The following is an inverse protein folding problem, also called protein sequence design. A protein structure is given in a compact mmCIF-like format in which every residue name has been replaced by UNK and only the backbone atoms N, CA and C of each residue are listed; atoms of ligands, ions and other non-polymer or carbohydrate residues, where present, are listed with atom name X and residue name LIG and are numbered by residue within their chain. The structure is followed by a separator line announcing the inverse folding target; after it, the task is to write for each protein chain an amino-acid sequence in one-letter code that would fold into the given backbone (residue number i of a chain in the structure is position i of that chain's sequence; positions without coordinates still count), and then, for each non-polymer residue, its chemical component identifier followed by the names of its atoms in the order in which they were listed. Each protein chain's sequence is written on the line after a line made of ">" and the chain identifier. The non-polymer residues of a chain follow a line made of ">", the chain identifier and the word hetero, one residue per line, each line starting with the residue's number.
data_IF_318244374112
#
_entry.id   IF_318244374112
#
_cell.length_a   1.000
_cell.length_b   1.000
_cell.length_c   1.000
_cell.angle_alpha   90.00
_cell.angle_beta   90.00
_cell.angle_gamma   90.00
#
_symmetry.space_group_name_H-M   'P 1'
#
loop_
_entity.id
_entity.type
_entity.pdbx_description
1 polymer ?
#
# COMPACT_ATOMS: atom_id res chain seq x y z
N UNK A 1 -19.16 30.41 -39.06
CA UNK A 1 -19.92 31.36 -40.70
C UNK A 1 -19.40 30.51 -42.14
N UNK A 2 -19.98 30.55 -42.62
CA UNK A 2 -20.57 30.36 -44.18
C UNK A 2 -22.10 30.13 -44.81
N UNK A 3 -22.58 30.89 -45.19
CA UNK A 3 -24.10 31.20 -45.32
C UNK A 3 -23.86 30.46 -46.92
N UNK A 4 -24.95 29.53 -47.78
CA UNK A 4 -26.14 30.31 -48.18
C UNK A 4 -27.12 29.76 -48.82
N UNK A 5 -28.23 30.42 -48.94
CA UNK A 5 -29.94 29.61 -49.57
C UNK A 5 -29.78 29.29 -51.35
N UNK A 6 -30.69 28.98 -51.00
CA UNK A 6 -32.05 28.98 -52.11
C UNK A 6 -33.12 27.90 -51.73
N UNK A 7 -34.35 28.14 -51.35
CA UNK A 7 -35.30 29.61 -52.27
C UNK A 7 -35.94 28.25 -53.45
N UNK A 8 -36.91 27.79 -53.47
CA UNK A 8 -38.22 27.90 -53.53
C UNK A 8 -39.35 27.89 -54.88
N UNK A 9 -40.42 27.32 -54.83
CA UNK A 9 -41.61 27.24 -55.76
C UNK A 9 -42.29 25.92 -56.35
N UNK A 10 -43.56 25.69 -56.25
CA UNK A 10 -44.06 25.00 -57.40
C UNK A 10 -44.28 23.65 -57.19
N UNK A 11 -45.64 23.03 -57.39
CA UNK A 11 -46.81 23.11 -57.42
C UNK A 11 -48.38 22.32 -57.51
N UNK A 12 -49.55 22.66 -57.20
CA UNK A 12 -50.87 22.21 -57.27
C UNK A 12 -50.72 20.63 -56.72
N UNK A 13 -51.60 20.12 -55.76
CA UNK A 13 -52.76 19.85 -55.29
C UNK A 13 -53.42 18.88 -57.02
N UNK A 14 -53.54 17.35 -56.20
CA UNK A 14 -55.05 16.76 -56.46
C UNK A 14 -54.78 15.63 -55.57
N UNK A 15 -55.96 15.46 -54.78
CA UNK A 15 -56.37 14.19 -54.32
C UNK A 15 -57.04 13.02 -55.21
N UNK A 16 -56.72 11.75 -55.36
CA UNK A 16 -57.06 10.93 -55.78
C UNK A 16 -57.47 9.89 -54.50
N UNK A 17 -58.32 9.13 -53.88
CA UNK A 17 -58.21 8.16 -53.00
C UNK A 17 -58.67 6.89 -53.82
N UNK A 18 -57.98 5.83 -53.37
CA UNK A 18 -57.78 4.61 -53.62
C UNK A 18 -57.47 3.41 -52.73
N UNK A 19 -58.61 2.72 -51.97
CA UNK A 19 -57.88 2.15 -50.68
C UNK A 19 -57.75 0.59 -51.76
N UNK A 20 -57.25 -0.69 -50.50
CA UNK A 20 -56.31 -1.39 -50.54
C UNK A 20 -55.48 -1.95 -50.93
N UNK A 21 -54.24 -1.65 -49.57
CA UNK A 21 -54.29 -3.27 -49.26
C UNK A 21 -53.71 -2.98 -48.00
N UNK A 22 -54.55 -3.64 -47.24
CA UNK A 22 -54.15 -3.98 -45.96
C UNK A 22 -53.28 -4.80 -45.89
N UNK A 23 -51.92 -4.83 -46.16
CA UNK A 23 -50.49 -5.32 -45.87
C UNK A 23 -50.73 -6.10 -44.35
N UNK A 24 -50.81 -7.52 -44.67
CA UNK A 24 -51.11 -8.27 -42.96
C UNK A 24 -49.95 -8.04 -42.70
N UNK A 25 -50.11 -7.59 -41.27
CA UNK A 25 -49.12 -7.28 -40.14
C UNK A 25 -49.00 -8.74 -40.05
N UNK A 26 -48.14 -9.67 -40.36
CA UNK A 26 -47.60 -10.63 -39.90
C UNK A 26 -47.47 -10.08 -38.34
N UNK A 27 -47.68 -11.07 -37.38
CA UNK A 27 -47.28 -10.90 -35.93
C UNK A 27 -45.86 -11.44 -36.53
N UNK A 28 -44.48 -10.32 -35.92
CA UNK A 28 -43.50 -11.02 -35.87
C UNK A 28 -43.70 -12.38 -34.86
N UNK A 29 -42.67 -13.43 -35.42
CA UNK A 29 -43.12 -14.35 -34.93
C UNK A 29 -42.44 -14.19 -33.70
N UNK A 30 -42.63 -14.06 -32.25
CA UNK A 30 -41.76 -13.42 -31.21
C UNK A 30 -41.51 -15.17 -30.65
N UNK A 31 -40.38 -15.42 -30.81
CA UNK A 31 -39.78 -16.76 -30.07
C UNK A 31 -40.11 -16.38 -28.65
N UNK A 32 -40.79 -17.16 -28.06
CA UNK A 32 -40.88 -17.03 -26.68
C UNK A 32 -39.80 -18.34 -26.08
N UNK A 33 -39.07 -17.94 -25.31
CA UNK A 33 -38.47 -19.34 -24.26
C UNK A 33 -39.35 -19.44 -23.25
N UNK A 34 -39.81 -18.49 -22.71
CA UNK A 34 -41.40 -18.80 -21.82
C UNK A 34 -41.84 -18.40 -22.14
N UNK A 35 -43.43 -19.16 -22.48
CA UNK A 35 -44.33 -18.49 -23.41
C UNK A 35 -44.85 -17.82 -22.08
N UNK A 36 -45.05 -16.79 -22.54
CA UNK A 36 -45.99 -15.64 -22.47
C UNK A 36 -45.32 -14.69 -21.21
N UNK A 37 -44.11 -15.12 -21.15
CA UNK A 37 -43.64 -14.72 -19.77
C UNK A 37 -41.97 -13.98 -20.18
N UNK A 38 -41.53 -14.66 -21.57
CA UNK A 38 -39.92 -14.31 -21.44
C UNK A 38 -39.92 -14.36 -23.35
N UNK A 39 -39.37 -13.67 -23.68
CA UNK A 39 -39.12 -13.56 -25.37
C UNK A 39 -37.77 -13.67 -25.54
N UNK A 40 -37.45 -14.30 -26.22
CA UNK A 40 -36.00 -14.46 -26.97
C UNK A 40 -35.03 -13.39 -27.28
N UNK A 41 -35.74 -12.39 -27.81
CA UNK A 41 -34.85 -10.87 -27.75
C UNK A 41 -34.69 -10.43 -26.32
N UNK A 42 -35.54 -10.30 -25.52
CA UNK A 42 -35.14 -9.88 -23.83
C UNK A 42 -34.25 -11.05 -23.13
N UNK A 43 -34.15 -12.21 -23.55
CA UNK A 43 -33.06 -12.98 -22.88
C UNK A 43 -31.98 -12.31 -23.74
N UNK A 44 -31.77 -12.41 -24.77
CA UNK A 44 -30.03 -12.17 -25.24
C UNK A 44 -29.82 -10.73 -25.05
N UNK A 45 -30.84 -9.61 -24.77
CA UNK A 45 -30.99 -8.25 -24.03
C UNK A 45 -29.94 -8.09 -23.19
N UNK A 46 -30.77 -9.30 -21.99
CA UNK A 46 -30.25 -9.63 -20.62
C UNK A 46 -28.93 -10.06 -20.80
N UNK A 47 -28.46 -10.86 -21.46
CA UNK A 47 -27.40 -11.63 -21.81
C UNK A 47 -26.08 -10.01 -22.15
N UNK A 48 -26.46 -9.41 -23.00
CA UNK A 48 -25.81 -8.69 -23.75
C UNK A 48 -25.49 -7.16 -22.75
N UNK A 49 -26.21 -7.49 -21.84
CA UNK A 49 -26.36 -6.33 -20.61
C UNK A 49 -25.33 -6.82 -19.54
N UNK A 50 -25.62 -8.33 -19.28
CA UNK A 50 -24.50 -8.83 -18.34
C UNK A 50 -23.30 -8.77 -19.03
N UNK A 51 -22.79 -9.19 -20.16
CA UNK A 51 -21.88 -9.14 -20.62
C UNK A 51 -21.19 -7.71 -20.53
N UNK A 52 -21.32 -6.71 -20.70
CA UNK A 52 -21.65 -5.19 -20.41
C UNK A 52 -21.57 -4.79 -19.37
N UNK A 53 -21.36 -5.59 -17.89
CA UNK A 53 -21.67 -4.97 -16.67
C UNK A 53 -20.27 -5.82 -16.28
N UNK A 54 -19.49 -6.60 -16.86
CA UNK A 54 -18.21 -7.62 -16.47
C UNK A 54 -17.45 -6.53 -17.12
N UNK A 55 -17.98 -5.89 -18.14
CA UNK A 55 -16.48 -5.29 -19.04
C UNK A 55 -16.28 -4.20 -17.82
N UNK A 56 -17.81 -3.42 -17.83
CA UNK A 56 -17.64 -2.07 -16.48
C UNK A 56 -16.89 -2.39 -15.49
N UNK A 57 -17.10 -3.86 -14.51
CA UNK A 57 -16.65 -3.94 -13.37
C UNK A 57 -14.72 -4.13 -13.45
N UNK A 58 -14.39 -4.33 -14.93
CA UNK A 58 -12.58 -5.00 -15.17
C UNK A 58 -12.27 -2.86 -15.04
N UNK A 59 -12.91 -2.20 -15.92
CA UNK A 59 -12.73 -1.43 -16.18
C UNK A 59 -12.64 -0.40 -14.52
N UNK A 60 -13.23 -0.40 -13.86
CA UNK A 60 -13.18 -0.21 -12.28
C UNK A 60 -12.19 -0.57 -11.87
N UNK A 61 -11.97 -2.04 -12.00
CA UNK A 61 -10.80 -2.71 -10.99
C UNK A 61 -9.73 -2.01 -11.48
N UNK A 62 -9.11 -2.36 -12.85
CA UNK A 62 -7.83 -1.62 -13.54
C UNK A 62 -7.53 -0.12 -12.95
N UNK A 63 -8.97 0.77 -12.98
CA UNK A 63 -8.84 1.99 -12.51
C UNK A 63 -8.41 2.43 -11.20
N UNK A 64 -9.00 1.71 -10.35
CA UNK A 64 -8.76 1.45 -8.82
C UNK A 64 -7.51 1.19 -8.53
N UNK A 65 -7.00 -0.04 -9.32
CA UNK A 65 -5.80 -0.46 -8.82
C UNK A 65 -4.38 0.83 -9.02
N UNK A 66 -4.73 1.27 -10.90
CA UNK A 66 -3.74 2.42 -10.69
C UNK A 66 -3.63 3.48 -10.63
N UNK A 67 -5.05 4.00 -9.49
CA UNK A 67 -5.46 5.61 -8.84
C UNK A 67 -4.78 5.34 -7.93
N UNK A 68 -4.91 3.82 -7.14
CA UNK A 68 -4.36 3.30 -5.53
C UNK A 68 -2.97 3.26 -5.42
N UNK A 69 -2.30 2.44 -6.57
CA UNK A 69 -0.66 2.90 -6.73
C UNK A 69 0.02 3.92 -7.20
N UNK A 70 -0.80 4.66 -7.89
CA UNK A 70 -0.30 6.83 -8.05
C UNK A 70 -0.32 7.63 -6.78
N UNK A 71 -1.52 7.02 -5.75
CA UNK A 71 -1.20 7.81 -4.62
C UNK A 71 -0.36 7.19 -3.89
N UNK A 72 -0.73 5.99 -3.74
CA UNK A 72 1.01 4.98 -2.65
C UNK A 72 2.06 5.89 -3.32
N UNK A 73 2.41 5.72 -4.62
CA UNK A 73 3.78 6.12 -5.17
C UNK A 73 3.74 7.81 -4.72
N UNK A 74 3.35 8.94 -4.53
CA UNK A 74 2.90 9.96 -4.23
C UNK A 74 2.88 10.18 -2.53
N UNK A 75 2.40 9.24 -2.11
CA UNK A 75 2.44 9.40 -0.61
C UNK A 75 3.97 9.01 -0.05
N UNK A 76 4.76 7.45 -0.71
CA UNK A 76 6.03 7.52 -0.46
C UNK A 76 6.82 8.78 -0.53
N UNK A 77 7.04 9.21 -1.84
CA UNK A 77 7.67 10.31 -2.23
C UNK A 77 7.42 11.50 -1.57
N UNK A 78 6.70 11.61 -0.78
CA UNK A 78 5.94 12.83 0.29
C UNK A 78 6.98 12.35 1.52
N UNK A 79 6.85 11.24 1.86
CA UNK A 79 6.94 10.02 3.08
C UNK A 79 8.82 10.15 3.32
N UNK A 80 9.15 10.19 2.07
CA UNK A 80 10.77 9.70 1.95
C UNK A 80 11.59 10.62 2.91
N UNK A 81 11.51 12.13 2.45
CA UNK A 81 12.47 13.23 3.44
C UNK A 81 11.83 13.06 5.04
N UNK A 82 10.66 13.19 5.19
CA UNK A 82 10.40 13.54 6.96
C UNK A 82 10.96 11.70 7.01
N UNK A 83 10.68 10.68 6.73
CA UNK A 83 11.24 8.96 7.37
C UNK A 83 12.75 9.89 7.38
N UNK A 84 13.61 9.50 6.57
CA UNK A 84 14.67 9.58 6.57
C UNK A 84 15.46 10.40 7.55
N UNK A 85 15.02 11.52 7.23
CA UNK A 85 15.30 12.55 8.81
C UNK A 85 15.67 12.21 10.40
N UNK A 86 13.70 11.51 10.22
CA UNK A 86 13.48 11.18 11.75
C UNK A 86 14.44 9.98 11.87
N UNK A 87 14.67 8.59 10.94
CA UNK A 87 15.43 7.72 10.51
C UNK A 87 16.77 8.04 11.95
N UNK A 88 17.44 8.97 10.76
CA UNK A 88 19.04 9.38 11.00
C UNK A 88 18.75 9.91 12.45
N UNK A 89 17.90 10.94 12.43
CA UNK A 89 17.78 11.37 14.10
C UNK A 89 18.34 10.69 14.78
N UNK A 90 16.96 9.86 15.23
CA UNK A 90 17.03 8.46 16.45
C UNK A 90 17.98 7.86 16.63
N UNK A 91 18.61 7.37 15.38
CA UNK A 91 19.59 6.11 14.97
C UNK A 91 21.09 7.10 15.63
N UNK A 92 21.60 8.74 15.37
CA UNK A 92 22.04 9.25 15.60
C UNK A 92 22.14 9.66 17.37
N UNK A 93 20.79 9.42 18.19
CA UNK A 93 20.81 9.80 19.45
C UNK A 93 21.06 8.36 19.78
N UNK A 94 20.70 7.10 19.70
CA UNK A 94 20.80 5.94 20.08
C UNK A 94 22.43 5.63 19.72
N UNK A 95 23.07 5.88 19.12
CA UNK A 95 24.81 5.91 18.46
C UNK A 95 25.10 6.62 19.76
N UNK A 96 25.05 7.55 19.90
CA UNK A 96 25.65 8.35 21.17
C UNK A 96 25.17 8.07 22.29
N UNK A 97 24.50 7.61 22.75
CA UNK A 97 23.87 6.92 23.82
C UNK A 97 24.74 5.66 24.27
N UNK A 98 25.19 5.18 23.21
CA UNK A 98 25.89 3.74 23.31
C UNK A 98 27.16 3.92 23.03
N UNK A 99 27.86 5.15 22.50
CA UNK A 99 29.56 5.62 22.37
C UNK A 99 29.96 6.41 23.42
N UNK A 100 28.58 6.98 24.05
CA UNK A 100 29.25 8.22 25.27
C UNK A 100 28.00 7.87 26.18
N UNK A 101 28.64 6.63 26.69
CA UNK A 101 28.47 5.64 28.04
C UNK A 101 28.78 6.73 28.76
N UNK A 102 27.31 7.36 30.03
CA UNK A 102 27.70 8.15 30.68
C UNK A 102 28.86 7.49 31.91
N UNK A 103 29.49 8.49 32.24
CA UNK A 103 30.35 8.03 33.14
C UNK A 103 29.67 7.44 34.42
N UNK A 104 29.58 6.12 34.77
CA UNK A 104 29.19 5.65 36.13
C UNK A 104 29.47 6.12 37.10
N UNK A 105 29.09 6.74 38.28
CA UNK A 105 29.43 7.48 38.88
C UNK A 105 29.83 6.91 40.65
N UNK A 106 29.72 5.45 39.99
CA UNK A 106 30.53 4.39 41.11
C UNK A 106 29.42 4.12 42.10
N UNK A 107 29.73 3.05 42.72
CA UNK A 107 28.76 2.62 43.49
C UNK A 107 29.51 3.74 45.19
N UNK A 108 28.28 4.28 45.92
CA UNK A 108 28.81 4.86 47.11
C UNK A 108 29.24 4.48 48.45
N UNK A 109 29.91 4.12 48.97
CA UNK A 109 30.23 2.83 50.06
C UNK A 109 29.28 3.77 51.49
N UNK A 110 29.17 4.68 51.32
CA UNK A 110 28.71 5.62 52.40
C UNK A 110 27.18 5.59 52.08
N UNK A 111 26.51 4.51 50.78
CA UNK A 111 24.94 4.49 50.74
C UNK A 111 24.77 3.34 50.76
N UNK A 112 25.45 2.43 50.55
CA UNK A 112 25.26 0.94 50.45
C UNK A 112 25.90 0.16 51.46
N UNK A 113 24.95 -0.60 52.07
CA UNK A 113 25.10 -1.07 53.37
C UNK A 113 25.60 -2.28 53.35
N UNK A 114 25.27 -2.81 52.03
CA UNK A 114 26.66 -3.92 52.04
C UNK A 114 28.07 -4.25 50.61
N UNK A 115 27.91 -2.81 50.36
CA UNK A 115 29.16 -2.74 49.34
C UNK A 115 30.06 -3.10 50.57
N UNK A 116 31.06 -4.00 50.43
CA UNK A 116 32.33 -4.13 50.86
C UNK A 116 33.86 -4.63 49.96
N UNK A 117 34.54 -3.45 50.81
CA UNK A 117 35.71 -4.05 49.37
C UNK A 117 36.41 -5.54 49.64
N UNK A 118 36.22 -5.81 48.75
CA UNK A 118 37.05 -6.78 47.99
C UNK A 118 38.50 -7.16 48.65
N UNK A 119 38.81 -8.46 49.38
CA UNK A 119 39.91 -8.30 50.10
C UNK A 119 41.14 -8.65 48.43
N UNK A 120 42.12 -8.04 48.54
CA UNK A 120 42.83 -8.45 47.52
C UNK A 120 43.82 -9.66 47.85
N UNK A 121 43.24 -10.52 46.31
CA UNK A 121 44.17 -12.03 46.03
C UNK A 121 45.22 -11.98 46.70
N UNK A 122 45.81 -13.49 47.36
CA UNK A 122 46.84 -13.43 47.76
C UNK A 122 47.65 -13.71 46.11
N UNK A 123 48.96 -13.25 45.90
CA UNK A 123 49.73 -13.44 44.78
C UNK A 123 49.99 -15.22 44.57
N UNK A 124 49.47 -15.23 43.43
CA UNK A 124 49.57 -16.65 42.95
C UNK A 124 51.15 -16.85 42.88
N UNK A 125 51.44 -18.03 42.86
CA UNK A 125 52.78 -18.80 42.61
C UNK A 125 52.90 -18.80 41.34
N UNK A 126 54.25 -17.99 41.21
CA UNK A 126 54.81 -17.78 40.05
C UNK A 126 54.95 -18.93 39.16
N UNK A 127 54.32 -18.92 38.05
CA UNK A 127 54.63 -20.26 36.91
C UNK A 127 55.82 -19.85 36.34
N UNK A 128 55.72 -21.14 34.87
CA UNK A 128 56.66 -21.08 34.18
C UNK A 128 56.58 -20.03 32.93
N UNK A 129 55.78 -19.31 32.97
CA UNK A 129 55.19 -18.30 31.74
C UNK A 129 55.85 -17.20 32.25
N UNK A 130 55.86 -16.67 33.66
CA UNK A 130 56.39 -15.53 34.09
C UNK A 130 58.04 -15.17 34.52
N UNK A 131 58.60 -15.15 33.28
CA UNK A 131 59.55 -15.11 33.06
C UNK A 131 60.07 -13.52 33.46
N UNK A 132 61.28 -13.23 34.69
CA UNK A 132 61.43 -11.88 35.01
C UNK A 132 61.01 -11.72 36.13
N UNK A 133 60.12 -12.05 36.99
CA UNK A 133 59.17 -11.84 38.26
C UNK A 133 59.85 -11.99 39.38
N UNK A 134 60.09 -10.87 39.94
CA UNK A 134 60.18 -10.72 41.56
C UNK A 134 59.44 -11.63 42.60
N UNK A 135 60.84 -13.18 43.43
CA UNK A 135 60.03 -13.72 44.10
C UNK A 135 59.45 -13.22 45.63
N UNK A 136 58.71 -13.37 45.70
CA UNK A 136 57.68 -12.68 46.91
C UNK A 136 58.54 -13.30 48.29
N UNK A 137 59.48 -12.66 49.03
CA UNK A 137 59.84 -12.92 49.88
C UNK A 137 58.93 -12.75 51.42
N UNK A 138 58.31 -13.49 52.48
CA UNK A 138 57.64 -13.16 53.96
C UNK A 138 58.96 -13.37 54.92
N UNK A 139 58.51 -12.25 55.15
CA UNK A 139 59.68 -11.79 56.23
C UNK A 139 59.70 -13.47 57.77
N UNK A 140 60.17 -13.51 58.21
CA UNK A 140 59.72 -14.46 59.58
C UNK A 140 59.38 -14.13 60.86
N UNK A 141 58.03 -13.92 61.40
CA UNK A 141 57.68 -14.03 62.20
C UNK A 141 58.25 -14.58 63.49
N UNK A 142 58.97 -13.07 63.75
CA UNK A 142 59.46 -13.91 65.25
C UNK A 142 58.61 -14.12 66.71
#
# INVERSE_FOLDING_TARGET
>A
MRRSAAKSRGDKSRTDSVPANAASVQPVETVDIVPGRLTESTWTSMLSQEEGEEVVVDIIAELMEGVMDRCYQVYLQRQLIPFSVWWAQSNLVETLECLLLRRDEGDDPEHELFWQEDQEPQPCAIDCWAEGSVPVLHAAQG
#
